data_IF_949564522095
#
_entry.id   IF_949564522095
#
_cell.length_a   1.000
_cell.length_b   1.000
_cell.length_c   1.000
_cell.angle_alpha   90.00
_cell.angle_beta   90.00
_cell.angle_gamma   90.00
#
_symmetry.space_group_name_H-M   'P 1'
#
loop_
_entity.id
_entity.type
_entity.pdbx_description
1 polymer ?
#
# COMPACT_ATOMS: atom_id res chain seq x y z
N UNK A 1 -0.21 42.32 14.06
CA UNK A 1 -0.67 41.12 13.49
C UNK A 1 -0.33 40.83 11.90
N UNK A 2 -0.04 41.58 11.42
CA UNK A 2 0.67 41.60 9.91
C UNK A 2 2.03 41.04 9.70
N UNK A 3 3.09 41.50 11.06
CA UNK A 3 4.73 40.82 11.13
C UNK A 3 4.21 39.69 11.33
N UNK A 4 3.28 38.85 12.24
CA UNK A 4 3.65 37.70 13.09
C UNK A 4 3.26 37.32 11.80
N UNK A 5 1.86 37.29 10.43
CA UNK A 5 1.74 36.36 9.43
C UNK A 5 2.81 36.55 8.45
N UNK A 6 3.59 37.37 8.13
CA UNK A 6 4.52 37.52 7.02
C UNK A 6 6.03 36.78 7.45
N UNK A 7 6.62 36.57 9.06
CA UNK A 7 7.09 35.51 9.73
C UNK A 7 7.07 34.07 9.82
N UNK A 8 5.63 33.75 9.44
CA UNK A 8 5.08 32.66 9.54
C UNK A 8 4.91 32.05 7.43
N UNK A 9 5.13 33.21 6.96
CA UNK A 9 5.20 32.65 5.12
C UNK A 9 6.67 32.36 4.88
N UNK A 10 7.22 33.23 5.59
CA UNK A 10 8.99 33.10 5.69
C UNK A 10 9.32 31.88 5.95
N UNK A 11 9.16 31.24 6.76
CA UNK A 11 8.98 29.73 7.22
C UNK A 11 8.63 28.90 6.51
N UNK A 12 7.31 28.87 5.29
CA UNK A 12 6.58 28.07 4.53
C UNK A 12 7.04 27.64 3.47
N UNK A 13 7.79 29.51 2.96
CA UNK A 13 8.67 29.35 1.88
C UNK A 13 10.56 28.43 1.83
N UNK A 14 10.29 28.21 3.42
CA UNK A 14 11.64 27.39 3.56
C UNK A 14 11.48 25.93 3.62
N UNK A 15 10.52 25.48 3.43
CA UNK A 15 10.03 23.96 3.48
C UNK A 15 10.55 23.30 1.99
N UNK A 16 11.32 22.37 1.96
CA UNK A 16 11.59 21.96 1.33
C UNK A 16 10.59 21.21 0.11
N UNK A 17 10.34 21.37 -1.20
CA UNK A 17 8.98 20.86 -2.04
C UNK A 17 9.12 19.71 -1.90
N UNK A 18 10.07 18.27 -1.48
CA UNK A 18 9.81 17.26 -1.18
C UNK A 18 8.67 16.86 0.41
N UNK A 19 8.77 17.97 1.27
CA UNK A 19 8.02 17.82 2.15
C UNK A 19 6.35 17.80 1.48
N UNK A 20 6.16 18.51 0.74
CA UNK A 20 4.62 18.88 0.41
C UNK A 20 4.11 17.64 -0.60
N UNK A 21 5.46 17.15 -1.66
CA UNK A 21 5.35 15.85 -2.08
C UNK A 21 4.74 14.92 -1.09
N UNK A 22 5.10 14.42 -0.03
CA UNK A 22 5.51 13.92 1.30
C UNK A 22 3.51 13.90 1.80
N UNK A 23 3.43 15.36 2.25
CA UNK A 23 2.36 15.48 2.34
C UNK A 23 0.60 15.00 1.68
N UNK A 24 1.09 15.66 0.28
CA UNK A 24 0.26 15.48 -1.18
C UNK A 24 -0.01 13.75 -1.09
N UNK A 25 1.45 13.05 -1.06
CA UNK A 25 1.11 11.50 -0.98
C UNK A 25 -0.31 10.51 0.21
N UNK A 26 0.15 11.57 1.30
CA UNK A 26 -0.18 10.79 2.53
C UNK A 26 -1.63 11.12 2.28
N UNK A 27 -2.09 12.46 2.40
CA UNK A 27 -3.74 12.84 2.17
C UNK A 27 -3.76 11.96 1.16
N UNK A 28 -3.53 11.91 -0.32
CA UNK A 28 -3.89 11.14 -1.29
C UNK A 28 -4.41 9.67 -0.79
N UNK A 29 -3.32 9.61 -0.10
CA UNK A 29 -3.64 7.65 0.48
C UNK A 29 -4.54 7.37 1.43
N UNK A 30 -4.49 8.65 2.23
CA UNK A 30 -5.71 8.89 3.18
C UNK A 30 -7.37 8.95 2.73
N UNK A 31 -7.43 9.88 1.63
CA UNK A 31 -8.01 9.91 1.15
C UNK A 31 -8.48 9.21 0.21
N UNK A 32 -7.93 7.80 -0.60
CA UNK A 32 -8.04 6.99 -1.20
C UNK A 32 -8.29 5.58 0.02
N UNK A 33 -7.74 5.57 0.83
CA UNK A 33 -8.51 4.56 2.04
C UNK A 33 -9.60 4.78 2.47
N UNK A 34 -9.90 5.66 2.90
CA UNK A 34 -11.38 6.43 2.99
C UNK A 34 -12.52 6.22 1.91
N UNK A 35 -12.19 6.16 0.81
CA UNK A 35 -12.88 5.73 -0.12
C UNK A 35 -13.33 4.76 -0.63
N UNK A 36 -12.33 3.65 -0.39
CA UNK A 36 -12.37 2.34 -0.31
C UNK A 36 -12.66 1.79 0.19
N UNK A 37 -12.84 2.22 1.83
CA UNK A 37 -13.31 1.30 2.84
C UNK A 37 -15.27 1.77 2.88
N UNK A 38 -15.24 3.10 2.57
CA UNK A 38 -16.67 2.73 2.03
C UNK A 38 -16.92 2.71 1.35
N UNK A 39 -16.46 2.18 -0.14
CA UNK A 39 -16.95 1.27 -1.27
C UNK A 39 -17.10 0.18 -0.60
N UNK A 40 -16.13 -0.62 0.58
CA UNK A 40 -15.86 -1.74 1.05
C UNK A 40 -17.20 -2.34 2.17
N UNK A 41 -17.91 -1.13 2.43
CA UNK A 41 -18.94 -0.96 2.96
C UNK A 41 -20.10 -1.02 2.41
N UNK A 42 -20.52 -0.67 1.64
CA UNK A 42 -21.67 -0.81 0.31
C UNK A 42 -21.52 -2.34 0.03
N UNK A 43 -20.74 -2.92 -0.64
CA UNK A 43 -20.72 -3.88 -1.17
C UNK A 43 -20.81 -5.43 -0.14
N UNK A 44 -21.15 -6.54 -0.78
CA UNK A 44 -21.80 -7.93 -0.20
C UNK A 44 -20.81 -8.06 0.61
N UNK A 45 -20.13 -8.43 1.67
CA UNK A 45 -18.85 -9.36 2.48
C UNK A 45 -18.66 -10.60 2.00
N UNK A 46 -19.42 -11.13 0.59
CA UNK A 46 -18.71 -12.16 0.47
C UNK A 46 -18.31 -11.91 -0.82
N UNK A 47 -18.73 -10.76 -1.64
CA UNK A 47 -18.05 -10.95 -3.03
C UNK A 47 -16.43 -10.29 -2.67
N UNK A 48 -16.82 -9.49 -1.85
CA UNK A 48 -15.47 -8.52 -1.22
C UNK A 48 -14.58 -10.03 -0.46
N UNK A 49 -14.95 -10.80 -0.04
CA UNK A 49 -14.36 -11.81 0.50
C UNK A 49 -13.61 -12.59 -0.90
N UNK A 50 -14.51 -12.64 -2.06
CA UNK A 50 -13.73 -13.58 -3.19
C UNK A 50 -12.90 -12.93 -3.49
N UNK A 51 -12.81 -11.48 -3.96
CA UNK A 51 -12.29 -10.37 -4.35
C UNK A 51 -10.40 -10.48 -3.80
N UNK A 52 -10.76 -10.15 -2.55
CA UNK A 52 -9.59 -10.56 -1.54
C UNK A 52 -8.77 -11.54 -1.46
N UNK A 53 -9.41 -13.08 -1.80
CA UNK A 53 -8.86 -13.94 -1.59
C UNK A 53 -8.62 -14.48 -2.98
N UNK A 54 -8.74 -13.97 -4.29
CA UNK A 54 -8.64 -14.14 -5.44
C UNK A 54 -6.76 -13.20 -5.78
N UNK A 55 -7.18 -12.01 -4.79
CA UNK A 55 -6.19 -11.08 -4.90
C UNK A 55 -5.07 -11.60 -4.63
N UNK A 56 -4.86 -12.04 -2.83
CA UNK A 56 -4.37 -12.72 -1.99
C UNK A 56 -3.83 -14.18 -2.64
N UNK A 57 -4.63 -14.53 -3.64
CA UNK A 57 -3.73 -15.99 -4.10
C UNK A 57 -3.18 -15.37 -5.59
N UNK A 58 -3.13 -14.78 -6.32
CA UNK A 58 -2.77 -14.05 -7.46
C UNK A 58 -1.43 -12.96 -6.91
N UNK A 59 -0.94 -12.55 -6.10
CA UNK A 59 -0.17 -12.03 -5.25
C UNK A 59 0.81 -13.13 -4.66
N UNK A 60 0.14 -13.95 -4.18
CA UNK A 60 0.83 -14.96 -3.15
C UNK A 60 1.35 -16.31 -4.37
N UNK A 61 0.73 -16.50 -5.51
CA UNK A 61 1.19 -17.05 -6.19
C UNK A 61 2.65 -16.63 -7.24
N UNK A 62 2.33 -15.08 -7.51
CA UNK A 62 3.70 -14.17 -8.02
C UNK A 62 4.38 -14.57 -7.18
N UNK A 63 4.78 -14.06 -5.94
CA UNK A 63 5.67 -14.11 -5.23
C UNK A 63 6.39 -15.67 -4.98
N UNK A 64 5.50 -16.30 -5.02
CA UNK A 64 6.20 -17.89 -4.45
C UNK A 64 6.77 -18.65 -6.05
N UNK A 65 5.84 -17.87 -7.37
CA UNK A 65 6.63 -18.39 -8.41
C UNK A 65 7.91 -17.50 -8.89
N UNK A 66 7.68 -16.28 -8.77
CA UNK A 66 8.82 -15.42 -9.13
C UNK A 66 10.00 -14.80 -7.99
N UNK A 67 9.54 -15.58 -6.42
CA UNK A 67 10.61 -15.69 -5.42
C UNK A 67 11.01 -13.45 -5.31
N UNK A 68 10.27 -13.34 -5.74
CA UNK A 68 9.92 -11.47 -5.11
C UNK A 68 9.27 -10.91 -4.14
N UNK A 69 8.96 -11.66 -3.44
CA UNK A 69 8.10 -10.84 -1.83
C UNK A 69 9.19 -10.52 -1.13
N UNK A 70 8.25 -9.81 -0.27
CA UNK A 70 8.93 -9.08 0.91
C UNK A 70 9.70 -9.29 2.04
N UNK A 71 11.25 -9.37 2.26
CA UNK A 71 12.11 -10.13 3.14
C UNK A 71 11.48 -9.96 4.58
N UNK A 72 10.31 -9.59 4.84
CA UNK A 72 9.34 -9.80 6.38
C UNK A 72 8.59 -11.29 6.24
N UNK A 73 7.91 -11.71 4.91
CA UNK A 73 7.06 -12.41 4.69
C UNK A 73 7.94 -13.87 4.06
N UNK A 74 9.25 -13.97 4.08
CA UNK A 74 10.05 -14.72 3.03
C UNK A 74 10.31 -15.84 4.16
N UNK A 75 10.32 -15.60 5.50
CA UNK A 75 9.87 -16.97 6.17
C UNK A 75 9.02 -18.07 6.44
N UNK A 76 7.83 -16.73 5.94
CA UNK A 76 5.94 -17.65 5.75
C UNK A 76 6.31 -18.47 4.36
N UNK A 77 6.77 -17.83 3.34
CA UNK A 77 6.30 -18.11 2.04
C UNK A 77 8.03 -19.20 2.23
N UNK A 78 8.62 -19.62 2.44
CA UNK A 78 9.79 -20.75 2.90
C UNK A 78 9.49 -22.02 2.54
N UNK A 79 7.97 -21.53 3.96
CA UNK A 79 7.81 -23.08 4.46
C UNK A 79 6.42 -23.62 3.24
N UNK A 80 6.22 -22.62 2.55
CA UNK A 80 4.93 -23.39 1.49
C UNK A 80 5.36 -23.16 0.49
N UNK A 81 5.67 -22.61 -0.30
CA UNK A 81 6.98 -22.79 -1.54
C UNK A 81 7.21 -24.30 -1.93
N UNK A 82 7.60 -24.98 -1.09
CA UNK A 82 7.96 -26.63 -1.40
C UNK A 82 6.14 -26.74 -2.09
N UNK A 83 5.40 -27.08 -1.53
CA UNK A 83 4.35 -27.07 -2.27
C UNK A 83 3.76 -26.94 -3.61
N UNK A 84 4.23 -25.43 -4.14
CA UNK A 84 4.07 -24.90 -5.56
C UNK A 84 4.74 -24.70 -6.40
N UNK A 85 4.32 -24.67 -7.57
CA UNK A 85 5.72 -24.74 -8.82
C UNK A 85 6.10 -23.63 -8.65
N UNK A 86 7.65 -23.40 -8.89
CA UNK A 86 8.05 -21.95 -8.56
C UNK A 86 8.76 -21.85 -10.16
N UNK A 87 9.29 -20.85 -10.39
CA UNK A 87 10.08 -20.46 -11.98
C UNK A 87 11.54 -21.83 -12.25
N UNK A 88 11.18 -22.48 -12.71
CA UNK A 88 12.25 -23.05 -12.51
C UNK A 88 12.40 -24.73 -11.45
N UNK A 89 11.73 -25.31 -11.26
CA UNK A 89 11.59 -26.48 -10.46
C UNK A 89 10.06 -27.17 -10.79
N UNK A 90 10.59 -28.29 -11.87
CA UNK A 90 8.98 -29.31 -12.26
C UNK A 90 8.73 -29.68 -11.17
#
# INVERSE_FOLDING_TARGET
MIVLASASIDKLRQVPMSFWFNVAIVIVGFVGGIWILRRIREMNKIILMILICLFLSMVGFNWIYQRNEPHFLTPLIDRIAPFFPSKGKH
#
